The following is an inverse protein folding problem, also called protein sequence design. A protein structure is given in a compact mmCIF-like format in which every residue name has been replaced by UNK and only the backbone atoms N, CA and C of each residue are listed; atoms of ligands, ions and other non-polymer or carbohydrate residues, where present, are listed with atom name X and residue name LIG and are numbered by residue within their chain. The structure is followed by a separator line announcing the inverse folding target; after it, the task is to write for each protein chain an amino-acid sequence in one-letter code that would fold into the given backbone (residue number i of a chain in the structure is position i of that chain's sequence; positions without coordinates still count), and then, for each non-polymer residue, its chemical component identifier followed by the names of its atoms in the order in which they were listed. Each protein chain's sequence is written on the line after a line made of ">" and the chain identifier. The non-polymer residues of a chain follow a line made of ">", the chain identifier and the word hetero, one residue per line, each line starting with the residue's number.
data_IF_526746057397
#
_entry.id   IF_526746057397
#
_cell.length_a   1.000
_cell.length_b   1.000
_cell.length_c   1.000
_cell.angle_alpha   90.00
_cell.angle_beta   90.00
_cell.angle_gamma   90.00
#
_symmetry.space_group_name_H-M   'P 1'
#
loop_
_entity.id
_entity.type
_entity.pdbx_description
1 polymer ?
#
# COMPACT_ATOMS: atom_id res chain seq x y z
N UNK A 1 22.21 -1.12 -19.98
CA UNK A 1 20.90 -1.41 -19.20
C UNK A 1 21.20 -2.37 -18.15
N UNK A 2 21.06 -1.63 -16.94
CA UNK A 2 21.63 -2.56 -15.27
C UNK A 2 20.71 -3.43 -15.45
N UNK A 3 20.63 -4.82 -14.66
CA UNK A 3 20.08 -5.60 -14.51
C UNK A 3 19.29 -5.73 -13.39
N UNK A 4 18.26 -5.33 -12.87
CA UNK A 4 17.34 -5.43 -11.63
C UNK A 4 18.41 -5.45 -10.38
N UNK A 5 18.75 -6.87 -11.00
CA UNK A 5 20.00 -7.63 -9.62
C UNK A 5 21.00 -6.38 -9.30
N UNK A 6 21.68 -6.26 -10.76
CA UNK A 6 23.07 -5.26 -10.40
C UNK A 6 22.59 -3.72 -9.13
N UNK A 7 20.75 -2.98 -9.83
CA UNK A 7 20.54 -1.83 -9.46
C UNK A 7 20.36 -2.19 -7.54
N UNK A 8 19.86 -3.14 -7.49
CA UNK A 8 19.75 -3.39 -5.94
C UNK A 8 20.43 -3.74 -4.94
N UNK A 9 21.47 -4.84 -5.78
CA UNK A 9 22.93 -5.38 -5.00
C UNK A 9 23.66 -3.96 -4.64
N UNK A 10 24.16 -2.78 -5.69
CA UNK A 10 24.99 -1.81 -5.28
C UNK A 10 24.06 -0.44 -4.68
N UNK A 11 22.88 -0.16 -5.14
CA UNK A 11 22.52 0.91 -4.30
C UNK A 11 21.56 0.70 -3.02
N UNK A 12 20.94 -0.68 -2.58
CA UNK A 12 20.39 -0.84 -1.28
C UNK A 12 21.25 -1.95 -0.79
N UNK A 13 22.28 -2.32 -1.34
CA UNK A 13 23.24 -3.49 -0.39
C UNK A 13 21.85 -4.70 0.11
N UNK A 14 21.36 -4.96 -0.74
CA UNK A 14 19.69 -6.08 -0.41
C UNK A 14 20.16 -7.32 -1.61
N UNK A 15 19.64 -8.36 -1.26
CA UNK A 15 19.60 -9.24 -2.31
C UNK A 15 18.39 -9.22 -2.78
N UNK A 16 18.34 -9.43 -4.34
CA UNK A 16 16.71 -9.70 -5.24
C UNK A 16 16.14 -10.79 -4.46
N UNK A 17 14.85 -10.63 -4.41
CA UNK A 17 13.77 -12.12 -4.03
C UNK A 17 13.00 -12.20 -5.69
N UNK A 18 13.60 -13.40 -6.21
CA UNK A 18 12.87 -13.85 -7.57
C UNK A 18 12.29 -14.84 -7.30
N UNK A 19 10.80 -14.60 -7.19
CA UNK A 19 9.80 -15.81 -6.62
C UNK A 19 9.30 -16.80 -7.77
N UNK A 20 9.95 -18.18 -7.29
CA UNK A 20 9.49 -19.51 -8.23
C UNK A 20 7.79 -19.87 -8.19
N UNK A 21 6.84 -19.46 -8.92
CA UNK A 21 6.17 -19.43 -9.04
C UNK A 21 5.41 -21.84 -9.07
N UNK A 22 6.80 -22.24 -9.21
CA UNK A 22 6.72 -23.66 -8.73
C UNK A 22 6.51 -23.96 -7.35
N UNK A 23 6.91 -22.71 -6.19
CA UNK A 23 7.14 -23.32 -5.18
C UNK A 23 5.63 -22.66 -4.22
N UNK A 24 4.74 -23.23 -3.64
CA UNK A 24 3.40 -23.14 -2.96
C UNK A 24 3.84 -21.67 -2.12
N UNK A 25 4.84 -21.45 -1.66
CA UNK A 25 4.87 -20.36 -0.26
C UNK A 25 5.68 -19.41 -1.03
N UNK A 26 6.17 -18.88 -2.18
CA UNK A 26 6.20 -18.10 -3.10
C UNK A 26 5.46 -17.62 -4.79
N UNK A 27 4.19 -18.38 -4.42
CA UNK A 27 3.23 -18.63 -5.58
C UNK A 27 2.67 -16.92 -5.47
N UNK A 28 2.00 -16.59 -4.02
CA UNK A 28 1.39 -15.13 -4.19
C UNK A 28 2.87 -13.72 -4.47
N UNK A 29 3.32 -13.81 -3.98
CA UNK A 29 4.67 -13.08 -4.85
C UNK A 29 4.70 -13.07 -6.42
N UNK A 30 4.64 -14.33 -6.81
CA UNK A 30 5.07 -14.55 -8.12
C UNK A 30 3.40 -13.80 -8.73
N UNK A 31 2.32 -14.31 -8.43
CA UNK A 31 1.17 -13.60 -8.65
C UNK A 31 1.11 -12.16 -8.33
N UNK A 32 1.39 -11.39 -7.36
CA UNK A 32 1.39 -9.88 -7.05
C UNK A 32 1.94 -9.43 -8.21
N UNK A 33 3.24 -9.62 -8.14
CA UNK A 33 4.43 -9.33 -9.51
C UNK A 33 3.84 -9.30 -10.94
N UNK A 34 3.61 -10.43 -11.48
CA UNK A 34 3.06 -10.97 -12.68
C UNK A 34 2.10 -9.83 -12.86
N UNK A 35 0.63 -9.90 -12.31
CA UNK A 35 -0.51 -9.01 -11.90
C UNK A 35 -0.13 -7.87 -12.17
N UNK A 36 0.67 -7.02 -11.86
CA UNK A 36 1.25 -5.84 -11.64
C UNK A 36 1.64 -5.81 -13.38
N UNK A 37 2.90 -6.16 -13.49
CA UNK A 37 3.81 -6.60 -14.64
C UNK A 37 2.80 -6.32 -16.40
N UNK A 38 1.89 -7.27 -15.65
CA UNK A 38 1.15 -7.14 -17.12
C UNK A 38 -0.21 -6.02 -16.86
N UNK A 39 -0.68 -5.17 -16.01
CA UNK A 39 -1.10 -4.36 -15.77
C UNK A 39 -0.45 -2.91 -16.41
N UNK A 40 0.90 -3.05 -16.51
CA UNK A 40 1.88 -1.98 -17.01
C UNK A 40 2.35 -2.53 -18.21
N UNK A 41 2.26 -3.84 -18.47
CA UNK A 41 3.05 -3.95 -19.89
C UNK A 41 3.34 -2.85 -21.30
N UNK A 42 2.35 -2.28 -21.20
CA UNK A 42 2.36 -0.94 -22.11
C UNK A 42 2.99 0.38 -21.71
N UNK A 43 3.66 0.45 -20.20
CA UNK A 43 4.14 1.34 -19.54
C UNK A 43 4.94 2.64 -20.49
N UNK A 44 5.99 1.88 -21.22
CA UNK A 44 6.93 2.12 -22.11
C UNK A 44 6.01 3.12 -23.09
N UNK A 45 5.09 2.93 -23.28
CA UNK A 45 4.31 4.37 -24.15
C UNK A 45 4.25 4.94 -23.08
N UNK A 46 4.31 4.84 -22.46
CA UNK A 46 3.85 6.35 -20.58
C UNK A 46 4.99 7.10 -21.20
N UNK A 47 4.78 8.62 -20.69
CA UNK A 47 5.71 9.62 -21.00
C UNK A 47 5.60 9.60 -18.79
N UNK A 48 6.69 10.27 -17.82
CA UNK A 48 6.36 10.76 -16.97
C UNK A 48 6.42 12.55 -17.33
N UNK A 49 5.46 12.95 -15.99
CA UNK A 49 4.90 14.77 -15.92
C UNK A 49 6.22 15.53 -16.67
N UNK A 50 7.42 14.94 -16.92
CA UNK A 50 8.87 15.96 -17.19
C UNK A 50 9.11 15.81 -19.01
N UNK A 51 7.74 14.49 -19.30
CA UNK A 51 7.85 14.12 -20.88
C UNK A 51 9.48 12.97 -21.49
N UNK A 52 9.89 12.60 -20.21
CA UNK A 52 10.64 11.38 -20.44
C UNK A 52 9.83 10.04 -20.61
N UNK A 53 10.61 9.20 -21.28
CA UNK A 53 9.96 7.29 -21.39
C UNK A 53 9.94 6.83 -20.06
N UNK A 54 8.63 6.44 -19.35
CA UNK A 54 8.62 5.75 -18.19
C UNK A 54 9.41 4.34 -18.47
N UNK A 55 10.61 4.21 -18.35
CA UNK A 55 11.37 2.83 -18.13
C UNK A 55 11.70 2.44 -17.05
N UNK A 56 10.85 1.22 -17.07
CA UNK A 56 10.60 0.24 -15.80
C UNK A 56 11.01 -0.88 -15.39
N UNK A 57 11.96 -0.77 -14.24
CA UNK A 57 11.81 -2.28 -13.30
C UNK A 57 11.15 -2.68 -12.35
N UNK A 58 10.36 -3.63 -12.14
CA UNK A 58 9.90 -4.03 -10.94
C UNK A 58 10.21 -5.27 -10.23
N UNK A 59 10.27 -5.05 -9.23
CA UNK A 59 10.61 -6.36 -8.31
C UNK A 59 10.67 -7.02 -6.97
N UNK A 60 10.59 -7.64 -6.19
CA UNK A 60 11.09 -7.95 -4.85
C UNK A 60 12.74 -8.34 -4.25
N UNK A 61 12.60 -7.21 -2.80
CA UNK A 61 14.27 -7.73 -2.60
C UNK A 61 13.58 -8.05 -1.16
N UNK A 62 14.86 -9.01 -0.79
CA UNK A 62 14.73 -9.85 0.44
C UNK A 62 15.30 -8.89 1.56
N UNK A 63 14.01 -8.47 1.94
CA UNK A 63 14.38 -7.73 3.64
C UNK A 63 13.56 -8.02 4.50
N UNK A 64 13.75 -8.19 5.95
CA UNK A 64 12.64 -8.39 6.96
C UNK A 64 12.02 -6.67 7.21
N UNK A 65 12.14 -6.04 6.68
CA UNK A 65 11.31 -4.50 6.96
C UNK A 65 10.36 -4.78 6.19
N UNK A 66 9.02 -4.31 6.58
CA UNK A 66 7.75 -4.20 5.67
C UNK A 66 7.29 -2.75 4.77
N UNK A 67 8.12 -2.68 3.68
CA UNK A 67 8.98 -1.90 2.89
C UNK A 67 8.22 -1.76 1.36
N UNK A 68 8.19 -0.64 0.88
CA UNK A 68 8.00 -0.63 -0.63
C UNK A 68 9.10 1.01 -1.15
N UNK A 69 9.07 1.24 -2.27
CA UNK A 69 9.94 2.61 -2.48
C UNK A 69 10.35 2.49 -4.42
N UNK A 70 10.33 3.90 -4.58
CA UNK A 70 11.11 3.83 -5.91
C UNK A 70 12.24 4.87 -6.29
N UNK A 71 12.93 4.37 -7.24
CA UNK A 71 13.98 5.10 -7.46
C UNK A 71 14.16 5.02 -8.99
N UNK A 72 15.21 6.09 -9.14
CA UNK A 72 15.61 5.92 -10.43
C UNK A 72 17.16 6.10 -10.71
N UNK A 73 17.83 5.64 -11.53
CA UNK A 73 19.22 5.70 -12.04
C UNK A 73 19.26 5.40 -13.46
N UNK A 74 19.99 5.83 -14.19
CA UNK A 74 20.53 5.72 -15.96
C UNK A 74 19.18 5.29 -16.30
N UNK A 75 18.57 6.64 -16.20
CA UNK A 75 16.78 6.45 -17.30
C UNK A 75 15.78 5.62 -16.92
N UNK A 76 16.27 5.08 -16.04
CA UNK A 76 15.48 3.62 -15.29
C UNK A 76 15.14 4.05 -13.93
N UNK A 77 13.55 3.57 -13.96
CA UNK A 77 12.57 3.60 -12.90
C UNK A 77 13.09 2.67 -12.30
N UNK A 78 12.64 2.66 -11.14
CA UNK A 78 12.76 0.78 -10.60
C UNK A 78 11.77 1.22 -9.23
N UNK A 79 10.98 0.32 -9.48
CA UNK A 79 9.58 0.10 -8.21
C UNK A 79 10.11 -1.36 -7.60
N UNK A 80 10.19 -1.22 -6.22
CA UNK A 80 10.73 -2.12 -4.80
C UNK A 80 9.83 -2.58 -3.98
N UNK A 81 9.75 -4.07 -3.81
CA UNK A 81 8.52 -4.29 -2.66
C UNK A 81 9.88 -5.13 -1.85
N UNK A 82 9.32 -4.56 -0.49
CA UNK A 82 10.33 -5.90 0.19
C UNK A 82 9.09 -7.23 0.53
N UNK A 83 9.77 -8.21 0.99
CA UNK A 83 9.20 -9.72 0.33
C UNK A 83 8.23 -9.28 1.97
N UNK A 84 8.71 -8.90 3.23
CA UNK A 84 8.06 -9.10 4.39
C UNK A 84 6.88 -7.88 4.09
N UNK A 85 6.73 -7.05 3.69
CA UNK A 85 5.53 -6.05 3.39
C UNK A 85 4.30 -7.38 2.66
N UNK A 86 4.46 -8.14 1.74
CA UNK A 86 3.68 -8.57 1.26
C UNK A 86 3.12 -9.79 2.45
N UNK A 87 4.08 -10.84 3.08
CA UNK A 87 3.59 -11.04 4.22
C UNK A 87 2.50 -10.67 4.95
N UNK A 88 3.22 -9.63 5.37
CA UNK A 88 2.35 -8.90 6.32
C UNK A 88 0.96 -8.09 6.26
N UNK A 89 1.14 -7.77 4.81
CA UNK A 89 -0.22 -7.57 4.07
C UNK A 89 -1.60 -8.75 3.82
N UNK A 90 -1.09 -9.99 3.98
CA UNK A 90 -1.72 -10.88 3.70
C UNK A 90 -2.11 -11.52 5.15
N UNK A 91 -1.47 -11.64 6.01
CA UNK A 91 -1.36 -11.70 7.71
C UNK A 91 -2.40 -10.63 7.97
N UNK A 92 -2.75 -9.30 7.97
CA UNK A 92 -3.45 -8.53 8.04
C UNK A 92 -4.86 -8.82 7.52
N UNK A 93 -4.75 -9.12 6.01
CA UNK A 93 -6.05 -9.61 5.62
C UNK A 93 -6.73 -10.65 6.19
N UNK A 94 -6.05 -11.57 6.19
CA UNK A 94 -6.77 -12.81 7.14
C UNK A 94 -6.85 -12.98 8.50
N UNK A 95 -6.10 -11.74 9.29
CA UNK A 95 -7.33 -10.57 10.51
C UNK A 95 -8.63 -10.06 10.29
N UNK A 96 -8.39 -9.56 9.10
CA UNK A 96 -9.56 -8.82 8.93
C UNK A 96 -11.20 -9.16 8.27
N UNK A 97 -10.80 -10.65 8.04
CA UNK A 97 -11.79 -11.60 7.80
C UNK A 97 -12.21 -12.53 8.57
N UNK A 98 -11.38 -12.75 9.55
CA UNK A 98 -11.73 -13.27 10.97
C UNK A 98 -13.13 -12.30 11.72
N UNK A 99 -13.15 -10.77 11.35
CA UNK A 99 -14.24 -9.89 11.47
C UNK A 99 -15.44 -10.21 10.80
N UNK A 100 -16.71 -10.51 11.46
CA UNK A 100 -17.69 -11.06 10.63
C UNK A 100 -18.34 -9.90 10.16
N UNK A 101 -17.87 -8.54 10.39
CA UNK A 101 -18.09 -7.18 9.81
C UNK A 101 -17.95 -6.76 8.47
N UNK A 102 -16.70 -7.55 8.23
CA UNK A 102 -15.94 -7.25 6.73
C UNK A 102 -16.29 -8.08 6.12
N UNK A 103 -16.81 -7.58 4.82
CA UNK A 103 -17.35 -8.51 3.50
C UNK A 103 -18.50 -9.65 4.39
N UNK A 104 -19.61 -9.10 5.03
CA UNK A 104 -20.50 -10.31 5.19
C UNK A 104 -21.15 -10.79 3.92
N UNK A 105 -21.05 -10.61 3.07
CA UNK A 105 -21.55 -11.45 2.08
C UNK A 105 -20.44 -12.58 1.47
N UNK A 106 -19.33 -12.72 2.23
CA UNK A 106 -18.54 -13.27 1.67
C UNK A 106 -18.30 -14.54 2.40
N UNK A 107 -18.69 -16.19 1.84
CA UNK A 107 -18.98 -17.11 2.89
C UNK A 107 -19.76 -17.06 4.10
N UNK A 108 -19.31 -17.72 4.93
CA UNK A 108 -19.84 -17.69 6.80
C UNK A 108 -19.17 -16.79 7.65
N UNK A 109 -19.72 -15.55 7.48
CA UNK A 109 -18.97 -14.27 7.91
C UNK A 109 -19.58 -14.15 9.52
N UNK A 110 -20.88 -14.98 10.08
CA UNK A 110 -21.25 -15.05 11.36
C UNK A 110 -20.81 -16.71 12.24
N UNK A 111 -20.05 -17.01 11.39
CA UNK A 111 -19.29 -18.14 12.35
C UNK A 111 -17.77 -17.82 12.56
N UNK A 112 -17.69 -16.86 12.44
CA UNK A 112 -16.00 -16.11 12.55
C UNK A 112 -16.34 -15.61 14.05
N UNK A 113 -15.05 -15.60 14.83
CA UNK A 113 -15.00 -15.26 16.31
C UNK A 113 -14.63 -13.53 16.47
N UNK A 114 -14.48 -12.65 15.94
CA UNK A 114 -13.98 -11.48 15.53
C UNK A 114 -13.19 -11.06 16.67
N UNK A 115 -12.19 -11.70 17.10
CA UNK A 115 -11.20 -11.50 17.81
C UNK A 115 -11.16 -10.09 18.14
N UNK A 116 -10.77 -9.51 19.27
CA UNK A 116 -10.16 -8.02 19.47
C UNK A 116 -9.02 -8.39 20.21
N UNK A 117 -8.10 -7.35 19.16
CA UNK A 117 -6.91 -7.60 19.23
C UNK A 117 -6.20 -6.21 20.58
N UNK A 118 -5.00 -6.55 21.17
CA UNK A 118 -4.25 -5.40 22.11
C UNK A 118 -3.82 -4.52 21.56
N UNK A 119 -3.49 -3.17 22.29
CA UNK A 119 -2.86 -2.37 21.32
C UNK A 119 -1.35 -2.44 21.05
N UNK A 120 -0.83 -3.60 22.14
CA UNK A 120 1.06 -4.12 22.00
C UNK A 120 0.20 -5.50 20.75
N UNK A 121 -0.48 -5.50 20.58
CA UNK A 121 -0.66 -6.57 19.10
C UNK A 121 -1.37 -6.50 18.23
N UNK A 122 -1.17 -5.01 17.06
CA UNK A 122 -1.66 -4.96 16.14
C UNK A 122 -1.66 -5.69 15.19
N UNK A 123 -2.57 -6.31 14.51
CA UNK A 123 -2.74 -7.61 13.47
C UNK A 123 -2.08 -7.30 12.37
N UNK A 124 -1.20 -8.26 11.70
CA UNK A 124 -0.59 -7.80 10.44
C UNK A 124 0.72 -8.00 10.84
N UNK A 125 2.02 -7.69 11.78
CA UNK A 125 2.33 -7.71 12.14
C UNK A 125 3.47 -8.87 13.23
N UNK A 126 2.50 -9.63 13.38
CA UNK A 126 3.13 -11.34 14.42
C UNK A 126 4.19 -11.68 13.60
N UNK A 127 3.93 -12.39 12.46
CA UNK A 127 5.02 -12.88 11.91
C UNK A 127 6.85 -12.71 11.71
N UNK A 128 6.05 -11.00 11.67
CA UNK A 128 7.53 -10.00 11.22
C UNK A 128 8.14 -10.00 12.42
N UNK A 129 7.17 -9.98 14.09
CA UNK A 129 7.74 -9.71 15.17
C UNK A 129 7.84 -11.36 15.77
N UNK A 130 7.30 -12.41 15.37
CA UNK A 130 7.98 -13.82 15.53
C UNK A 130 9.58 -13.95 15.13
N UNK A 131 9.65 -13.61 13.80
CA UNK A 131 11.01 -13.70 13.32
C UNK A 131 12.14 -13.18 13.82
N UNK A 132 11.68 -11.29 14.06
CA UNK A 132 12.86 -10.39 14.34
C UNK A 132 12.98 -10.95 15.96
N UNK A 133 12.14 -11.45 16.41
CA UNK A 133 12.32 -12.09 18.09
C UNK A 133 13.02 -13.79 18.25
N UNK A 134 13.11 -14.09 17.46
CA UNK A 134 12.82 -15.64 17.08
C UNK A 134 12.47 -16.13 17.89
N UNK A 135 10.93 -16.28 18.13
CA UNK A 135 10.20 -16.60 18.63
C UNK A 135 9.43 -17.95 18.28
N UNK A 136 8.74 -18.36 18.79
CA UNK A 136 7.53 -19.90 18.50
C UNK A 136 6.57 -19.31 18.31
N UNK A 137 5.88 -19.68 16.97
CA UNK A 137 4.08 -19.62 16.84
C UNK A 137 3.60 -20.59 17.76
N UNK A 138 2.26 -19.79 18.90
CA UNK A 138 1.90 -20.98 19.39
C UNK A 138 0.28 -20.89 18.70
N UNK A 139 -0.14 -22.25 18.59
CA UNK A 139 -1.16 -22.73 17.71
C UNK A 139 -2.49 -22.55 18.16
N UNK A 140 -2.46 -22.24 19.62
CA UNK A 140 -3.67 -22.56 20.02
C UNK A 140 -3.77 -20.62 20.18
N UNK A 141 -2.88 -19.97 20.75
CA UNK A 141 -2.59 -18.78 20.71
C UNK A 141 -3.89 -17.78 19.13
N UNK A 142 -2.86 -18.35 18.24
CA UNK A 142 -2.20 -17.41 17.13
C UNK A 142 -3.06 -17.94 16.00
N UNK A 143 -4.30 -18.83 16.06
CA UNK A 143 -5.81 -19.76 14.98
C UNK A 143 -6.70 -18.61 15.21
N UNK A 144 -7.04 -17.73 16.16
CA UNK A 144 -7.80 -16.80 16.12
C UNK A 144 -7.77 -15.89 15.45
N UNK A 145 -6.57 -15.85 14.60
CA UNK A 145 -6.26 -14.96 13.68
C UNK A 145 -6.37 -15.24 12.20
N UNK A 146 -7.07 -16.31 11.84
CA UNK A 146 -6.83 -16.89 10.75
C UNK A 146 -8.79 -17.17 10.55
N UNK A 147 -9.10 -16.92 8.94
CA UNK A 147 -10.67 -16.66 9.06
C UNK A 147 -10.84 -18.41 9.63
N UNK A 148 -11.87 -19.36 9.96
CA UNK A 148 -12.37 -20.01 10.34
C UNK A 148 -13.11 -20.84 8.48
N UNK A 149 -13.95 -20.07 8.12
CA UNK A 149 -14.33 -19.98 6.62
C UNK A 149 -13.40 -20.43 5.64
N UNK A 150 -13.27 -21.26 5.10
CA UNK A 150 -12.17 -21.70 3.86
C UNK A 150 -12.83 -20.31 2.55
N UNK A 151 -13.66 -20.21 2.40
CA UNK A 151 -14.09 -19.47 1.44
C UNK A 151 -13.24 -17.88 2.37
N UNK A 152 -14.07 -17.01 3.19
CA UNK A 152 -13.34 -16.02 3.52
C UNK A 152 -11.77 -16.08 3.66
N UNK A 153 -11.11 -17.59 4.18
CA UNK A 153 -9.92 -17.67 4.00
C UNK A 153 -9.26 -16.96 2.79
N UNK A 154 -9.57 -17.81 1.72
CA UNK A 154 -8.72 -17.36 0.13
C UNK A 154 -9.53 -16.12 -0.39
N UNK A 155 -10.73 -15.63 0.50
CA UNK A 155 -10.82 -13.90 -0.36
C UNK A 155 -10.02 -12.81 1.14
N UNK A 156 -9.42 -13.55 1.50
CA UNK A 156 -8.63 -12.82 2.63
C UNK A 156 -7.19 -12.26 1.96
N UNK A 157 -6.14 -13.63 0.79
CA UNK A 157 -5.53 -14.13 0.53
C UNK A 157 -5.55 -13.04 -1.01
N UNK A 158 -6.66 -13.13 -1.38
CA UNK A 158 -6.54 -11.92 -2.74
C UNK A 158 -6.88 -10.29 -2.25
N UNK A 159 -7.43 -10.05 -1.33
CA UNK A 159 -7.97 -8.81 -0.31
C UNK A 159 -5.85 -8.68 -0.10
N UNK A 160 -5.28 -9.18 0.47
CA UNK A 160 -3.57 -8.66 0.65
C UNK A 160 -3.34 -8.37 -0.76
N UNK A 161 -3.83 -9.59 -1.64
CA UNK A 161 -2.96 -8.77 -3.48
C UNK A 161 -3.72 -7.46 -3.94
N UNK A 162 -4.82 -7.62 -3.31
CA UNK A 162 -5.15 -6.24 -4.01
C UNK A 162 -4.42 -4.78 -3.28
N UNK A 163 -4.19 -4.93 -1.63
CA UNK A 163 -3.60 -4.14 -1.09
C UNK A 163 -1.87 -4.19 -1.80
N UNK A 164 -1.69 -5.05 -1.77
CA UNK A 164 0.03 -5.14 -2.60
C UNK A 164 -0.16 -4.70 -3.85
N UNK A 165 -1.26 -5.03 -4.91
CA UNK A 165 -1.60 -4.34 -6.01
C UNK A 165 -1.30 -2.57 -5.88
N UNK A 166 -2.60 -1.96 -4.60
CA UNK A 166 -2.57 -0.71 -4.46
C UNK A 166 -0.78 -0.20 -4.02
N UNK A 167 -0.10 -0.86 -3.33
CA UNK A 167 1.25 -0.12 -3.40
C UNK A 167 1.90 -0.44 -3.86
N UNK A 168 2.25 -1.39 -4.79
CA UNK A 168 2.84 -1.27 -6.50
C UNK A 168 2.32 -0.38 -7.60
N UNK A 169 1.05 0.10 -7.57
CA UNK A 169 1.41 1.43 -8.24
C UNK A 169 0.79 3.12 -7.20
N UNK A 170 1.25 2.77 -6.02
CA UNK A 170 1.47 3.77 -5.33
C UNK A 170 2.80 4.25 -5.42
N UNK A 171 3.90 3.13 -6.07
CA UNK A 171 4.93 3.48 -5.79
C UNK A 171 5.66 3.68 -7.51
N UNK A 172 4.47 3.44 -8.20
CA UNK A 172 4.99 3.44 -9.61
C UNK A 172 4.33 5.14 -10.14
N UNK A 173 3.41 6.01 -9.26
CA UNK A 173 2.93 6.81 -9.00
C UNK A 173 3.75 7.58 -8.91
N UNK A 174 4.70 7.55 -7.66
CA UNK A 174 6.09 8.61 -7.02
C UNK A 174 7.08 8.86 -9.14
N UNK A 175 7.01 7.84 -9.93
CA UNK A 175 7.96 7.49 -10.98
C UNK A 175 7.24 8.20 -12.01
N UNK A 176 5.55 8.21 -12.00
CA UNK A 176 4.79 8.56 -13.41
C UNK A 176 4.76 10.29 -12.75
N UNK A 177 4.25 10.55 -11.65
CA UNK A 177 4.19 12.20 -11.65
C UNK A 177 5.58 12.42 -11.26
N UNK A 178 6.74 12.30 -11.59
CA UNK A 178 8.36 12.98 -11.18
C UNK A 178 8.52 13.16 -9.95
N UNK A 179 7.85 12.28 -8.86
CA UNK A 179 8.28 12.94 -8.02
C UNK A 179 9.58 12.03 -7.21
N UNK A 180 9.79 10.97 -8.18
CA UNK A 180 11.36 10.73 -7.95
C UNK A 180 11.93 11.75 -8.32
N UNK A 181 12.60 12.21 -9.44
CA UNK A 181 13.14 12.84 -10.05
C UNK A 181 12.73 14.22 -9.48
N UNK A 182 11.65 14.81 -8.98
CA UNK A 182 11.84 15.88 -8.52
C UNK A 182 12.48 16.49 -7.03
N UNK A 183 12.77 15.10 -6.35
CA UNK A 183 13.55 15.02 -5.15
C UNK A 183 14.73 14.82 -5.51
N UNK A 184 15.46 14.45 -6.20
CA UNK A 184 16.78 13.94 -6.98
C UNK A 184 16.84 15.34 -7.47
N UNK A 185 16.56 15.90 -8.07
CA UNK A 185 16.48 17.43 -8.65
C UNK A 185 16.98 18.57 -7.50
N UNK A 186 15.95 18.63 -6.60
CA UNK A 186 16.12 19.41 -5.18
C UNK A 186 16.95 18.92 -4.36
N UNK A 187 18.11 17.58 -4.49
CA UNK A 187 19.04 17.21 -3.72
C UNK A 187 18.71 16.72 -2.56
N UNK A 188 17.59 16.60 -2.92
CA UNK A 188 16.44 15.66 -0.95
C UNK A 188 17.02 14.26 -0.75
N UNK A 189 18.45 14.02 -0.27
CA UNK A 189 18.71 12.92 -0.08
C UNK A 189 17.77 11.93 0.88
N UNK A 190 17.28 10.94 -0.42
CA UNK A 190 15.99 9.73 0.01
C UNK A 190 15.54 8.77 -1.05
N UNK A 191 15.25 7.61 -0.76
CA UNK A 191 14.10 7.17 -1.83
C UNK A 191 12.83 7.30 -1.09
N UNK A 192 11.72 7.52 -2.19
CA UNK A 192 10.64 7.32 -1.58
C UNK A 192 9.97 6.32 -0.57
N UNK A 193 9.49 6.35 0.59
CA UNK A 193 9.57 5.05 1.05
C UNK A 193 8.04 5.20 1.84
N UNK A 194 7.19 4.01 1.33
CA UNK A 194 5.58 3.49 1.83
C UNK A 194 5.84 3.53 3.44
N UNK A 195 7.04 2.74 4.24
CA UNK A 195 6.71 2.68 5.65
C UNK A 195 8.34 3.49 6.50
N UNK A 196 8.48 4.35 6.80
CA UNK A 196 9.44 5.45 7.05
C UNK A 196 10.50 4.53 8.31
N UNK A 197 11.44 3.56 7.78
CA UNK A 197 11.82 2.95 8.33
C UNK A 197 13.21 3.82 9.21
N UNK A 198 13.46 3.53 10.38
CA UNK A 198 14.84 4.52 10.95
C UNK A 198 16.37 4.35 10.34
N UNK A 199 16.02 3.79 9.22
CA UNK A 199 17.65 4.01 8.18
C UNK A 199 17.43 4.61 7.05
N UNK A 200 16.47 5.97 6.95
CA UNK A 200 16.61 7.08 5.87
C UNK A 200 15.77 8.02 6.59
N UNK A 201 16.45 8.85 7.70
CA UNK A 201 16.38 10.26 7.96
C UNK A 201 17.31 10.96 6.71
N UNK A 202 15.67 11.68 5.90
CA UNK A 202 16.77 12.59 4.86
C UNK A 202 17.40 13.52 5.77
N UNK A 203 18.43 13.49 5.32
CA UNK A 203 19.89 15.22 5.67
C UNK A 203 19.47 15.91 4.91
N UNK A 204 18.73 16.47 4.60
CA UNK A 204 18.51 17.28 3.32
C UNK A 204 19.82 18.23 3.49
N UNK A 205 20.41 18.39 2.60
CA UNK A 205 21.75 19.16 2.37
C UNK A 205 20.94 20.24 1.30
N UNK A 206 19.82 20.50 1.42
CA UNK A 206 19.60 22.26 1.11
C UNK A 206 19.33 23.33 2.84
N UNK A 207 20.01 24.24 2.64
CA UNK A 207 20.28 25.12 3.86
C UNK A 207 18.90 25.66 4.08
N UNK A 208 17.44 25.77 3.69
CA UNK A 208 16.68 26.63 2.96
C UNK A 208 15.16 26.59 3.29
N UNK A 209 14.95 24.85 3.56
CA UNK A 209 13.32 24.43 4.16
C UNK A 209 13.56 23.47 5.75
N UNK A 210 12.39 24.41 6.26
CA UNK A 210 12.41 23.52 8.21
C UNK A 210 12.10 22.60 7.82
N UNK A 211 12.29 21.54 8.92
CA UNK A 211 11.81 20.42 9.06
C UNK A 211 10.33 20.30 8.77
N UNK A 212 9.41 21.39 9.27
CA UNK A 212 8.03 21.20 9.17
C UNK A 212 7.62 21.42 7.48
N UNK A 213 8.33 22.34 6.62
CA UNK A 213 8.22 22.38 4.92
C UNK A 213 8.80 20.99 4.71
N UNK A 214 9.55 20.46 5.04
CA UNK A 214 9.72 19.06 4.77
C UNK A 214 8.82 17.75 4.70
N UNK A 215 8.07 17.73 6.05
CA UNK A 215 7.45 16.91 6.60
C UNK A 215 5.65 17.28 5.43
N UNK A 216 5.55 18.79 5.11
CA UNK A 216 4.44 19.08 4.38
C UNK A 216 4.47 18.87 2.63
N UNK A 217 5.73 19.11 2.21
CA UNK A 217 6.04 18.68 1.08
C UNK A 217 5.95 17.04 1.05
N UNK A 218 6.25 16.14 1.71
CA UNK A 218 6.52 14.95 1.95
C UNK A 218 4.96 14.29 1.71
N UNK A 219 4.21 15.10 2.73
CA UNK A 219 2.80 14.64 2.51
C UNK A 219 1.73 14.67 1.46
N UNK A 220 2.24 16.12 0.61
CA UNK A 220 1.44 16.14 -0.71
C UNK A 220 1.79 15.27 -1.80
N UNK A 221 3.15 14.96 -2.14
CA UNK A 221 3.74 13.75 -3.13
C UNK A 221 3.19 12.62 -2.22
N UNK A 222 2.80 12.46 -1.59
CA UNK A 222 2.82 10.71 -0.69
C UNK A 222 0.85 10.78 -1.11
N UNK A 223 0.31 11.72 -0.60
CA UNK A 223 -1.11 11.62 -1.13
C UNK A 223 -1.10 11.43 -2.61
N UNK A 224 -0.97 12.57 -3.69
CA UNK A 224 -0.73 12.58 -4.60
C UNK A 224 -0.50 10.83 -5.47
N UNK A 225 0.62 10.32 -5.01
CA UNK A 225 0.75 9.09 -5.02
C UNK A 225 -0.14 7.93 -5.16
N UNK A 226 -1.20 8.21 -3.38
CA UNK A 226 -2.17 7.43 -3.41
C UNK A 226 -3.36 7.85 -4.39
N UNK A 227 -3.83 9.19 -4.80
CA UNK A 227 -4.79 9.26 -5.57
C UNK A 227 -4.61 8.85 -6.92
N UNK A 228 -3.33 8.55 -7.35
CA UNK A 228 -3.03 8.25 -8.95
C UNK A 228 -3.29 6.85 -8.65
N UNK A 229 -2.67 5.64 -7.67
CA UNK A 229 -2.89 4.75 -7.15
C UNK A 229 -4.31 4.78 -7.16
N UNK A 230 -5.35 5.06 -6.61
CA UNK A 230 -6.63 4.99 -6.32
C UNK A 230 -7.35 4.78 -7.90
N UNK A 231 -6.78 5.91 -8.39
CA UNK A 231 -7.48 6.31 -9.83
C UNK A 231 -7.20 4.67 -10.97
N UNK A 232 -5.93 4.20 -11.05
CA UNK A 232 -5.58 3.07 -11.56
C UNK A 232 -6.48 1.96 -10.92
N UNK A 233 -6.59 1.68 -10.11
CA UNK A 233 -6.97 0.43 -9.61
C UNK A 233 -8.51 0.61 -9.64
N UNK A 234 -9.37 1.76 -9.67
CA UNK A 234 -10.60 2.24 -10.36
C UNK A 234 -10.70 2.05 -11.44
N UNK A 235 -9.41 2.07 -12.65
CA UNK A 235 -9.94 2.14 -14.08
C UNK A 235 -9.68 0.64 -14.11
N UNK A 236 -9.13 0.20 -13.51
CA UNK A 236 -8.90 -1.75 -13.78
C UNK A 236 -9.70 -2.28 -13.99
N UNK A 237 -11.02 -2.11 -11.92
CA UNK A 237 -12.46 -2.25 -11.99
C UNK A 237 -12.99 -2.07 -13.40
N UNK A 238 -13.30 -0.47 -13.51
CA UNK A 238 -14.71 -0.05 -14.61
C UNK A 238 -13.86 -0.39 -15.86
N UNK A 239 -12.65 -1.11 -16.25
CA UNK A 239 -12.84 -1.35 -17.52
C UNK A 239 -12.73 -2.45 -17.65
N UNK A 240 -13.03 -3.88 -17.11
CA UNK A 240 -12.70 -4.99 -16.29
C UNK A 240 -11.52 -5.96 -17.07
N UNK A 241 -10.47 -5.28 -16.37
CA UNK A 241 -9.01 -5.60 -16.63
C UNK A 241 -8.72 -6.38 -15.54
N UNK A 242 -9.37 -6.94 -14.75
CA UNK A 242 -9.36 -7.77 -13.87
C UNK A 242 -8.27 -9.14 -14.00
N UNK A 243 -6.49 -9.34 -13.91
CA UNK A 243 -5.67 -10.51 -14.09
C UNK A 243 -5.49 -11.28 -13.29
N UNK A 244 -5.91 -11.25 -11.67
CA UNK A 244 -5.90 -12.24 -10.96
C UNK A 244 -7.20 -13.23 -11.29
N UNK A 245 -6.79 -14.08 -11.74
CA UNK A 245 -7.66 -15.47 -12.05
C UNK A 245 -8.82 -16.04 -11.02
N UNK A 246 -8.69 -15.91 -9.62
CA UNK A 246 -8.77 -16.07 -8.28
C UNK A 246 -9.98 -14.99 -7.73
N UNK A 247 -9.89 -13.68 -8.16
CA UNK A 247 -10.64 -12.24 -8.04
C UNK A 247 -11.56 -12.68 -9.32
N UNK A 248 -11.59 -13.24 -10.36
CA UNK A 248 -12.85 -12.82 -11.22
C UNK A 248 -14.15 -14.46 -10.57
N UNK A 249 -14.08 -15.37 -9.69
CA UNK A 249 -14.94 -15.77 -8.45
C UNK A 249 -15.70 -15.26 -8.13
N UNK A 250 -15.69 -14.11 -7.52
CA UNK A 250 -15.94 -13.05 -7.00
C UNK A 250 -17.39 -11.95 -7.58
N UNK A 251 -18.22 -11.55 -7.63
CA UNK A 251 -19.16 -10.37 -8.66
C UNK A 251 -18.10 -8.94 -8.39
N UNK A 252 -19.15 -8.21 -9.35
CA UNK A 252 -17.75 -7.12 -9.46
C UNK A 252 -17.76 -5.66 -8.35
N UNK A 253 -19.43 -6.05 -7.48
CA UNK A 253 -19.70 -5.24 -6.09
C UNK A 253 -18.39 -6.05 -5.28
N UNK A 254 -18.31 -7.42 -4.98
CA UNK A 254 -17.67 -7.95 -4.24
C UNK A 254 -15.78 -7.37 -4.01
N UNK A 255 -15.21 -7.34 -5.44
CA UNK A 255 -14.11 -7.24 -5.73
C UNK A 255 -13.91 -5.66 -5.09
N UNK A 256 -15.15 -4.75 -6.05
CA UNK A 256 -15.01 -3.43 -5.57
C UNK A 256 -15.05 -2.94 -4.60
N UNK A 257 -15.59 -4.02 -3.13
CA UNK A 257 -15.09 -3.28 -2.07
C UNK A 257 -13.95 -3.63 -1.33
N UNK A 258 -13.73 -4.98 -1.85
CA UNK A 258 -12.57 -5.81 -1.02
C UNK A 258 -11.31 -4.56 -1.76
N UNK A 259 -11.59 -3.96 -2.71
CA UNK A 259 -10.49 -2.92 -3.53
C UNK A 259 -10.32 -2.24 -2.75
N UNK A 260 -11.05 -1.50 -2.66
CA UNK A 260 -11.47 -0.08 -1.85
C UNK A 260 -10.89 -0.51 0.16
N UNK A 261 -11.47 -1.50 0.73
CA UNK A 261 -11.31 -1.70 1.79
C UNK A 261 -10.10 -2.33 2.21
N UNK A 262 -9.37 -2.66 1.38
CA UNK A 262 -7.99 -2.98 1.30
C UNK A 262 -7.34 -1.77 1.19
N UNK A 263 -7.36 -0.88 0.06
CA UNK A 263 -6.88 0.36 -0.54
C UNK A 263 -6.61 0.54 1.35
N UNK A 264 -8.09 1.54 1.66
CA UNK A 264 -8.16 1.81 2.85
C UNK A 264 -7.65 1.34 4.53
N UNK A 265 -7.67 0.29 4.42
CA UNK A 265 -6.82 -0.79 5.30
C UNK A 265 -5.16 -0.76 5.33
N UNK A 266 -4.29 -0.69 4.06
CA UNK A 266 -3.19 0.01 4.07
C UNK A 266 -2.69 0.85 4.54
N UNK A 267 -3.26 2.28 4.44
CA UNK A 267 -3.14 3.57 5.20
C UNK A 267 -3.02 3.17 6.73
N UNK A 268 -3.74 2.45 7.22
CA UNK A 268 -3.63 2.44 8.57
C UNK A 268 -2.42 1.18 8.90
N UNK A 269 -2.18 0.53 8.32
CA UNK A 269 -1.30 -0.85 8.20
C UNK A 269 0.65 -0.05 8.35
N UNK A 270 0.67 1.26 7.52
CA UNK A 270 1.38 1.71 7.13
C UNK A 270 1.75 2.66 8.17
N UNK A 271 0.80 2.98 8.79
CA UNK A 271 0.81 4.19 10.76
C UNK A 271 1.31 2.69 11.44
N UNK A 272 0.75 1.46 11.75
CA UNK A 272 1.17 0.35 12.48
C UNK A 272 2.54 -0.47 12.36
N UNK A 273 3.53 -0.38 11.01
CA UNK A 273 4.53 -0.45 10.81
C UNK A 273 5.74 0.75 11.27
N UNK A 274 5.38 2.73 11.19
CA UNK A 274 5.54 3.34 11.78
C UNK A 274 6.01 3.23 13.00
N UNK A 275 4.60 3.20 13.83
CA UNK A 275 4.33 3.03 15.59
C UNK A 275 5.44 1.22 15.72
N UNK A 276 5.76 0.15 14.88
CA UNK A 276 6.33 -0.46 15.62
C UNK A 276 7.65 -0.38 15.14
N UNK A 277 7.99 0.54 14.11
CA UNK A 277 9.68 0.96 13.93
C UNK A 277 9.93 2.27 14.97
N UNK A 278 8.94 2.99 15.28
CA UNK A 278 9.35 4.03 16.29
C UNK A 278 9.53 3.79 17.73
N UNK A 279 9.12 2.02 18.11
CA UNK A 279 9.01 2.04 19.20
C UNK A 279 10.38 1.16 19.28
N UNK A 280 11.06 1.45 18.09
CA UNK A 280 12.49 1.42 18.65
C UNK A 280 13.40 2.42 18.44
N UNK A 281 13.15 3.67 17.80
CA UNK A 281 14.15 4.97 17.81
C UNK A 281 13.06 6.54 17.99
N UNK A 282 12.08 6.70 18.24
CA UNK A 282 11.80 7.81 19.06
C UNK A 282 11.76 9.06 18.23
N UNK A 283 10.72 8.85 17.21
CA UNK A 283 10.19 9.77 16.02
C UNK A 283 8.62 9.91 15.87
N UNK A 284 7.89 11.01 16.11
CA UNK A 284 6.56 11.24 15.66
C UNK A 284 6.31 11.91 14.30
N UNK A 285 5.43 10.86 13.46
CA UNK A 285 4.98 10.98 12.46
C UNK A 285 3.58 11.02 12.61
N UNK A 286 2.66 12.08 11.42
CA UNK A 286 1.27 12.59 11.61
C UNK A 286 0.68 11.15 11.01
N UNK A 287 -0.74 11.57 11.61
CA UNK A 287 -1.90 10.03 11.74
C UNK A 287 -1.79 10.02 9.91
N UNK A 288 -2.50 8.81 9.64
CA UNK A 288 -3.05 8.65 8.36
C UNK A 288 -4.44 9.14 8.26
N UNK A 289 -5.11 9.80 8.97
CA UNK A 289 -6.42 10.50 9.26
C UNK A 289 -6.55 11.11 7.98
N UNK A 290 -5.50 12.08 7.68
CA UNK A 290 -6.13 12.96 6.62
C UNK A 290 -5.21 11.96 4.68
N UNK A 291 -4.61 11.40 5.21
CA UNK A 291 -4.51 10.47 3.35
C UNK A 291 -5.67 10.04 3.61
N UNK A 292 -6.41 9.68 4.35
CA UNK A 292 -7.36 8.52 4.52
C UNK A 292 -8.50 9.67 4.05
N UNK A 293 -8.77 10.62 4.53
CA UNK A 293 -9.77 11.51 4.35
C UNK A 293 -9.35 12.01 2.29
N UNK A 294 -8.69 12.58 2.10
CA UNK A 294 -8.11 12.36 0.34
C UNK A 294 -8.79 11.57 -0.27
N UNK A 295 -8.40 10.13 0.20
CA UNK A 295 -9.09 8.93 -0.69
C UNK A 295 -10.73 8.79 -0.40
N UNK A 296 -11.00 8.48 0.64
CA UNK A 296 -12.65 9.23 0.46
C UNK A 296 -12.89 10.22 -0.23
N UNK A 297 -12.76 11.02 -0.55
CA UNK A 297 -13.03 12.48 -1.58
C UNK A 297 -12.94 11.79 -3.17
N UNK A 298 -11.68 11.17 -3.13
CA UNK A 298 -11.72 10.80 -4.66
C UNK A 298 -12.57 9.63 -5.21
N UNK A 299 -12.73 8.69 -3.96
CA UNK A 299 -13.46 7.58 -3.97
C UNK A 299 -14.82 7.81 -4.23
N UNK A 300 -15.51 8.84 -4.25
CA UNK A 300 -17.03 9.84 -3.59
C UNK A 300 -17.01 10.43 -5.07
N UNK A 301 -16.05 11.02 -5.72
CA UNK A 301 -16.28 11.60 -7.54
C UNK A 301 -15.53 10.18 -8.37
N UNK A 302 -14.91 9.08 -7.76
CA UNK A 302 -15.18 7.88 -8.79
C UNK A 302 -16.36 7.34 -9.05
N UNK A 303 -17.23 7.36 -7.89
CA UNK A 303 -18.26 6.51 -7.70
C UNK A 303 -19.55 7.47 -9.24
N UNK A 304 -19.14 7.95 -10.25
CA UNK A 304 -20.17 7.94 -11.31
C UNK A 304 -20.75 6.48 -12.02
N UNK A 305 -20.34 5.39 -11.59
CA UNK A 305 -20.81 4.39 -11.86
C UNK A 305 -21.91 3.79 -10.84
N UNK A 306 -23.26 3.77 -11.42
CA UNK A 306 -24.48 2.88 -10.92
C UNK A 306 -24.01 1.75 -9.83
N UNK A 307 -23.21 0.88 -10.26
CA UNK A 307 -23.13 -0.34 -9.26
C UNK A 307 -22.23 0.06 -7.83
N UNK A 308 -21.24 1.48 -8.72
CA UNK A 308 -20.47 1.55 -7.30
C UNK A 308 -21.25 2.79 -5.98
N UNK A 309 -22.21 3.39 -6.33
CA UNK A 309 -22.80 4.66 -5.73
C UNK A 309 -23.99 3.02 -4.74
N UNK A 310 -24.01 2.39 -4.84
CA UNK A 310 -24.84 1.51 -4.29
C UNK A 310 -23.87 0.54 -3.13
N UNK A 311 -22.74 0.79 -3.16
CA UNK A 311 -21.63 -0.52 -2.16
C UNK A 311 -21.33 0.85 -1.36
N UNK A 312 -21.10 2.13 -1.62
CA UNK A 312 -20.50 3.05 -0.91
C UNK A 312 -20.98 3.22 0.63
N UNK A 313 -22.22 2.94 0.87
CA UNK A 313 -22.65 3.18 2.15
C UNK A 313 -22.25 1.73 2.75
N UNK A 314 -22.39 0.38 2.27
CA UNK A 314 -21.65 -0.42 2.76
C UNK A 314 -20.21 -0.68 3.30
N UNK A 315 -19.33 -0.15 2.40
CA UNK A 315 -18.21 0.33 2.65
C UNK A 315 -17.88 1.19 3.74
N UNK A 316 -18.65 2.02 4.03
CA UNK A 316 -18.41 3.06 5.16
C UNK A 316 -18.98 2.37 6.30
N UNK A 317 -19.87 1.79 6.36
CA UNK A 317 -20.78 1.01 7.29
C UNK A 317 -19.53 -0.02 7.80
N UNK A 318 -18.70 -0.65 7.26
CA UNK A 318 -17.84 -1.80 7.37
C UNK A 318 -16.90 -0.93 8.02
N UNK A 319 -15.96 0.19 7.15
CA UNK A 319 -14.96 0.74 7.88
C UNK A 319 -15.58 1.34 9.38
N UNK A 320 -16.87 2.09 9.61
CA UNK A 320 -17.25 2.61 11.25
C UNK A 320 -17.17 1.54 11.83
N UNK A 321 -17.73 0.00 11.54
CA UNK A 321 -17.80 -1.14 12.53
C UNK A 321 -15.87 -1.70 12.78
N UNK A 322 -15.11 -1.53 12.05
CA UNK A 322 -13.85 -1.83 12.42
C UNK A 322 -13.15 -1.18 13.00
N UNK A 323 -13.71 0.14 13.58
CA UNK A 323 -13.02 1.01 14.87
C UNK A 323 -13.20 0.20 16.19
N UNK A 324 -14.01 -0.13 16.44
CA UNK A 324 -14.17 -1.03 17.90
C UNK A 324 -13.44 -2.26 17.78
N UNK A 325 -12.96 -2.91 16.36
CA UNK A 325 -12.39 -3.85 16.35
C UNK A 325 -10.76 -3.57 15.82
N UNK A 326 -10.35 -2.67 15.47
CA UNK A 326 -9.00 -2.51 15.06
C UNK A 326 -8.25 -1.80 16.42
N UNK A 327 -6.99 -1.63 16.69
CA UNK A 327 -6.74 -0.90 18.21
C UNK A 327 -6.32 0.76 17.05
N UNK A 328 -6.75 1.40 17.96
CA UNK A 328 -6.24 2.73 17.32
C UNK A 328 -7.03 2.97 16.16
N UNK A 329 -7.44 2.45 15.19
CA UNK A 329 -7.91 2.90 14.01
C UNK A 329 -9.32 3.51 14.25
N UNK A 330 -9.56 4.58 13.48
CA UNK A 330 -10.43 5.89 13.61
C UNK A 330 -10.52 5.90 11.88
N UNK A 331 -12.36 5.79 11.44
CA UNK A 331 -12.36 5.95 10.17
C UNK A 331 -12.88 7.62 10.27
N UNK A 332 -12.21 8.42 8.95
CA UNK A 332 -12.06 9.83 9.04
C UNK A 332 -13.02 10.40 8.26
N UNK A 333 -14.30 10.85 8.48
CA UNK A 333 -15.00 11.37 7.72
C UNK A 333 -14.55 12.61 6.63
N UNK A 334 -15.06 13.43 5.31
CA UNK A 334 -15.03 14.57 4.57
C UNK A 334 -14.39 15.37 5.70
N UNK A 335 -15.55 16.22 6.79
CA UNK A 335 -15.14 17.27 7.58
C UNK A 335 -14.07 17.31 8.56
N UNK A 336 -13.49 16.72 8.17
CA UNK A 336 -11.70 16.89 9.13
C UNK A 336 -10.51 16.91 8.02
N UNK A 337 -10.55 17.07 6.68
CA UNK A 337 -9.70 16.96 5.76
C UNK A 337 -9.15 18.53 5.75
N UNK A 338 -7.47 18.44 6.22
CA UNK A 338 -7.24 19.50 6.23
C UNK A 338 -5.98 19.11 4.74
N UNK A 339 -6.46 19.56 3.98
CA UNK A 339 -5.88 19.53 2.83
C UNK A 339 -4.84 21.03 3.22
N UNK A 340 -3.71 20.74 2.76
CA UNK A 340 -2.41 21.50 3.08
C UNK A 340 -2.79 22.39 1.71
N UNK A 341 -3.26 23.19 1.93
CA UNK A 341 -3.12 24.36 0.72
C UNK A 341 -2.00 25.24 0.86
N UNK A 342 -1.24 24.33 0.17
CA UNK A 342 -0.18 25.40 -0.21
C UNK A 342 0.21 25.86 -1.59
N UNK A 343 -0.44 26.70 -2.33
CA UNK A 343 -0.46 27.21 -3.73
C UNK A 343 1.25 27.54 -4.34
N UNK A 344 2.24 27.89 -3.80
CA UNK A 344 3.77 27.58 -4.19
C UNK A 344 4.06 26.63 -3.97
N UNK A 345 3.89 25.31 -3.83
CA UNK A 345 4.17 23.84 -3.75
C UNK A 345 3.30 23.52 -4.58
N UNK A 346 1.72 23.38 -5.00
CA UNK A 346 1.50 23.23 -5.64
C UNK A 346 1.57 23.25 -7.07
N UNK A 347 1.94 24.57 -7.26
CA UNK A 347 2.53 24.92 -8.83
C UNK A 347 3.88 24.45 -9.34
N UNK A 348 4.94 24.38 -7.99
CA UNK A 348 5.76 23.65 -8.05
C UNK A 348 5.76 22.18 -8.30
N UNK A 349 4.35 21.69 -8.64
CA UNK A 349 4.57 20.25 -8.65
C UNK A 349 3.67 20.44 -9.59
N UNK A 350 3.20 21.47 -10.34
CA UNK A 350 2.06 21.18 -11.70
C UNK A 350 3.04 20.87 -12.91
N UNK A 351 4.33 20.79 -12.69
CA UNK A 351 5.05 20.50 -14.09
C UNK A 351 5.16 18.70 -14.03
N UNK A 352 5.21 18.50 -13.21
CA UNK A 352 5.56 16.93 -12.67
C UNK A 352 4.24 16.05 -12.34
N UNK A 353 2.88 17.22 -12.55
CA UNK A 353 1.46 16.12 -12.55
C UNK A 353 1.48 15.77 -14.00
N UNK A 354 1.09 14.05 -13.56
CA UNK A 354 0.63 13.45 -14.55
C UNK A 354 -0.92 13.92 -14.71
N UNK A 355 -1.23 14.02 -16.39
CA UNK A 355 -2.51 14.62 -16.90
C UNK A 355 -3.37 13.35 -17.56
#
# INVERSE_FOLDING_TARGET
>A
MLPFYDFVQRRHQAKVFEPDPAKPDEQIFAVSQASFRNLIANAEMFRNASGAPLRMQAGYVERLTPDAFADFEDGMHYVMMHQALLATMIEFALFLFTQSVVMPDIGKAEEEISPVMGKDQPPGLQALRITIEDASVDPERDRVRIPRCEERHRAAIYMGLLMSRFVWFHELAHCINGHVLFMRDQRLSGTLISAAAPLGLVRLKTPERTADDQRRLRHILETDADLTALDWLLRIHNGGAENIQGLLTYDDAQRFKMTIIGTYMMTWLFEEYQRFADQSDNLTHPAPRARLAALTGLMREAASHPSIQSVMSEIEETLIKLETQLPGFQFASESEVVMIDDPALDAALEPYRFR
#
